data_IF_428611731720
#
_entry.id   IF_428611731720
#
_cell.length_a   1.000
_cell.length_b   1.000
_cell.length_c   1.000
_cell.angle_alpha   90.00
_cell.angle_beta   90.00
_cell.angle_gamma   90.00
#
_symmetry.space_group_name_H-M   'P 1'
#
loop_
_entity.id
_entity.type
_entity.pdbx_description
1 polymer ?
#
# COMPACT_ATOMS: atom_id res chain seq x y z
N UNK A 1 -23.76 1.21 11.20
CA UNK A 1 -22.79 1.40 10.81
C UNK A 1 -21.71 0.44 11.35
N UNK A 2 -21.28 -0.14 12.66
CA UNK A 2 -20.76 -1.31 12.61
C UNK A 2 -20.76 -2.45 11.65
N UNK A 3 -22.02 -2.40 10.44
CA UNK A 3 -22.07 -3.57 9.72
C UNK A 3 -20.88 -3.09 8.53
N UNK A 4 -20.89 -1.53 8.20
CA UNK A 4 -19.58 -1.25 7.56
C UNK A 4 -18.54 -1.26 7.40
N UNK A 5 -17.98 -0.85 8.86
CA UNK A 5 -17.16 -1.42 9.55
C UNK A 5 -16.26 -2.81 9.33
N UNK A 6 -17.54 -3.84 9.78
CA UNK A 6 -17.45 -5.22 9.65
C UNK A 6 -16.85 -5.87 8.16
N UNK A 7 -17.58 -5.02 7.33
CA UNK A 7 -17.27 -5.47 5.87
C UNK A 7 -16.02 -4.95 5.28
N UNK A 8 -15.34 -3.79 5.70
CA UNK A 8 -14.18 -3.26 5.55
C UNK A 8 -13.28 -4.22 6.15
N UNK A 9 -13.40 -4.02 7.42
CA UNK A 9 -12.23 -5.46 7.98
C UNK A 9 -12.75 -6.65 7.29
N UNK A 10 -13.58 -7.56 7.33
CA UNK A 10 -13.21 -8.57 6.49
C UNK A 10 -12.69 -8.76 4.90
N UNK A 11 -13.26 -7.26 4.30
CA UNK A 11 -12.03 -7.28 2.90
C UNK A 11 -10.73 -7.17 2.79
N UNK A 12 -10.06 -6.54 3.95
CA UNK A 12 -9.48 -6.68 4.39
C UNK A 12 -8.29 -7.58 4.55
N UNK A 13 -8.49 -8.83 5.14
CA UNK A 13 -8.62 -9.57 5.66
C UNK A 13 -8.74 -10.91 4.38
N UNK A 14 -9.68 -10.94 3.55
CA UNK A 14 -9.29 -11.33 2.21
C UNK A 14 -8.53 -11.21 1.47
N UNK A 15 -8.36 -9.91 1.19
CA UNK A 15 -7.61 -9.48 0.03
C UNK A 15 -5.96 -9.27 0.72
N UNK A 16 -5.87 -9.57 1.90
CA UNK A 16 -4.47 -9.99 2.67
C UNK A 16 -4.42 -11.95 2.14
N UNK A 17 -5.20 -12.47 2.44
CA UNK A 17 -4.88 -13.90 2.43
C UNK A 17 -4.83 -14.17 0.69
N UNK A 18 -5.78 -13.52 -0.65
CA UNK A 18 -4.76 -13.66 -1.86
C UNK A 18 -3.74 -13.15 -2.07
N UNK A 19 -3.20 -12.41 -1.64
CA UNK A 19 -2.34 -11.56 -1.82
C UNK A 19 -0.92 -12.81 -1.08
N UNK A 20 -1.05 -12.85 0.00
CA UNK A 20 -0.59 -13.92 0.29
C UNK A 20 0.17 -15.53 -0.27
N UNK A 21 -1.03 -15.91 -0.81
CA UNK A 21 -0.93 -16.56 -1.85
C UNK A 21 0.00 -16.58 -2.86
N UNK A 22 -0.10 -15.37 -3.70
CA UNK A 22 0.63 -14.94 -4.87
C UNK A 22 2.27 -14.88 -4.49
N UNK A 23 2.12 -14.34 -3.03
CA UNK A 23 3.82 -13.86 -2.49
C UNK A 23 4.39 -15.39 -2.31
N UNK A 24 3.73 -16.38 -1.77
CA UNK A 24 4.07 -17.67 -1.49
C UNK A 24 4.48 -18.25 -2.86
N UNK A 25 3.96 -18.35 -4.09
CA UNK A 25 4.48 -18.61 -5.62
C UNK A 25 5.15 -17.76 -6.19
N UNK A 26 5.89 -17.00 -5.48
CA UNK A 26 6.69 -16.16 -6.20
C UNK A 26 6.52 -15.84 -7.51
N UNK A 27 5.28 -15.28 -8.24
CA UNK A 27 5.30 -14.45 -9.05
C UNK A 27 5.37 -13.09 -8.80
N UNK A 28 5.36 -12.45 -8.00
CA UNK A 28 5.93 -11.12 -8.12
C UNK A 28 7.19 -10.96 -8.31
N UNK A 29 8.26 -11.94 -7.66
CA UNK A 29 9.59 -12.10 -7.65
C UNK A 29 9.76 -12.24 -9.25
N UNK A 30 9.44 -13.48 -9.69
CA UNK A 30 9.19 -13.66 -11.24
C UNK A 30 9.09 -12.33 -12.29
N UNK A 31 7.93 -11.77 -12.34
CA UNK A 31 7.52 -10.79 -13.04
C UNK A 31 8.93 -9.69 -12.78
N UNK A 32 9.35 -9.37 -11.60
CA UNK A 32 10.29 -8.39 -10.81
C UNK A 32 11.81 -9.02 -11.32
N UNK A 33 11.91 -9.72 -12.04
CA UNK A 33 13.33 -10.04 -12.24
C UNK A 33 12.89 -10.53 -13.83
N UNK A 34 11.99 -10.92 -14.51
CA UNK A 34 11.95 -10.78 -15.92
C UNK A 34 12.21 -9.54 -16.58
N UNK A 35 11.33 -8.45 -15.34
CA UNK A 35 12.05 -7.09 -15.62
C UNK A 35 13.39 -6.45 -15.68
N UNK A 36 14.12 -7.08 -14.66
CA UNK A 36 15.13 -6.38 -14.67
C UNK A 36 16.50 -7.37 -15.53
N UNK A 37 16.45 -8.32 -15.99
CA UNK A 37 17.18 -8.96 -16.76
C UNK A 37 17.08 -8.66 -18.36
N UNK A 38 16.10 -7.27 -18.16
CA UNK A 38 16.37 -6.07 -19.80
C UNK A 38 16.87 -5.04 -19.20
N UNK A 39 16.96 -4.41 -17.97
CA UNK A 39 17.67 -3.08 -18.07
C UNK A 39 18.92 -3.34 -17.83
N UNK A 40 19.98 -2.50 -18.70
CA UNK A 40 21.00 -2.04 -19.07
C UNK A 40 21.82 -1.33 -17.82
N UNK A 41 21.26 -0.11 -17.62
CA UNK A 41 21.37 1.18 -16.79
C UNK A 41 21.18 1.36 -15.59
N UNK A 42 21.76 1.94 -14.65
CA UNK A 42 21.23 1.87 -13.41
C UNK A 42 19.50 3.33 -13.45
N UNK A 43 19.34 3.82 -13.91
CA UNK A 43 18.18 4.87 -14.11
C UNK A 43 16.83 3.55 -14.69
N UNK A 44 17.05 2.81 -15.44
CA UNK A 44 16.32 1.61 -16.05
C UNK A 44 16.03 0.66 -14.44
N UNK A 45 17.34 0.64 -13.87
CA UNK A 45 17.05 -0.71 -13.24
C UNK A 45 16.38 -0.05 -11.57
N UNK A 46 16.07 1.13 -11.71
CA UNK A 46 15.52 2.30 -10.38
C UNK A 46 14.16 2.58 -10.38
N UNK A 47 13.49 2.90 -12.23
CA UNK A 47 12.56 2.85 -12.76
C UNK A 47 11.79 1.69 -12.31
N UNK A 48 12.50 0.68 -12.70
CA UNK A 48 11.68 -0.84 -12.45
C UNK A 48 11.54 -1.25 -11.04
N UNK A 49 12.35 -0.78 -10.55
CA UNK A 49 12.32 -1.18 -9.10
C UNK A 49 11.01 0.12 -8.27
N UNK A 50 11.04 1.39 -8.35
CA UNK A 50 10.12 2.05 -8.23
C UNK A 50 8.59 2.02 -8.59
N UNK A 51 8.75 1.58 -10.01
CA UNK A 51 7.57 1.33 -11.35
C UNK A 51 6.88 0.43 -10.58
N UNK A 52 7.10 -0.93 -10.41
CA UNK A 52 6.93 -2.08 -9.48
C UNK A 52 6.00 -1.52 -8.18
N UNK A 53 6.45 -0.86 -7.68
CA UNK A 53 5.44 -0.70 -6.20
C UNK A 53 5.02 0.49 -6.63
N UNK A 54 4.85 1.30 -7.61
CA UNK A 54 4.31 2.19 -8.21
C UNK A 54 2.29 1.48 -8.58
N UNK A 55 3.04 0.58 -9.62
CA UNK A 55 1.59 -0.24 -10.34
C UNK A 55 1.24 -1.50 -9.64
N UNK A 56 1.83 -1.89 -8.86
CA UNK A 56 1.63 -3.01 -7.84
C UNK A 56 0.75 -2.62 -6.56
N UNK A 57 1.17 -1.53 -6.22
CA UNK A 57 0.39 -1.21 -5.09
C UNK A 57 -1.12 -0.41 -5.59
N UNK A 58 -1.25 -0.67 -6.68
CA UNK A 58 -2.91 0.02 -6.99
C UNK A 58 -3.70 -1.33 -7.17
N UNK A 59 -3.01 -2.51 -7.33
CA UNK A 59 -3.92 -3.87 -7.25
C UNK A 59 -3.40 -4.67 -6.24
N UNK A 60 -2.65 -4.62 -5.26
CA UNK A 60 -2.02 -5.41 -3.85
C UNK A 60 -1.80 -4.11 -2.96
N UNK A 61 -2.27 -3.94 -1.72
CA UNK A 61 -1.99 -2.85 -0.95
C UNK A 61 -0.65 -2.23 -0.79
N UNK A 62 -0.15 -1.25 -0.71
CA UNK A 62 1.00 -0.76 -0.95
C UNK A 62 1.84 -1.41 0.48
N UNK A 63 1.17 -1.79 1.67
CA UNK A 63 1.72 -2.88 2.44
C UNK A 63 2.84 -3.96 2.11
N UNK A 64 1.65 -4.98 1.07
CA UNK A 64 2.47 -6.15 0.15
C UNK A 64 3.59 -5.55 -0.64
N UNK A 65 3.02 -4.46 -0.99
CA UNK A 65 3.87 -4.05 -2.57
C UNK A 65 4.77 -4.04 -1.72
N UNK A 66 5.46 -3.08 -1.00
CA UNK A 66 6.58 -3.20 -0.08
C UNK A 66 7.55 -3.80 0.51
N UNK A 67 7.06 -5.26 1.33
CA UNK A 67 7.11 -5.99 1.74
C UNK A 67 8.00 -7.31 0.59
N UNK A 68 7.32 -6.93 -0.43
CA UNK A 68 7.97 -7.31 -1.77
C UNK A 68 8.80 -7.17 -2.15
N UNK A 69 8.56 -6.12 -2.68
CA UNK A 69 9.88 -5.26 -3.45
C UNK A 69 11.08 -4.35 -2.93
N UNK A 70 10.97 -4.14 -1.50
CA UNK A 70 12.09 -3.53 -0.89
C UNK A 70 12.84 -4.43 -0.29
N UNK A 71 12.87 -5.45 0.02
CA UNK A 71 13.86 -6.64 0.13
C UNK A 71 14.67 -7.01 -0.79
N UNK A 72 13.81 -7.13 -2.46
CA UNK A 72 13.60 -6.84 -3.52
C UNK A 72 15.35 -6.55 -4.24
N UNK A 73 14.79 -5.31 -3.76
CA UNK A 73 15.37 -3.46 -4.51
C UNK A 73 17.12 -3.89 -3.43
N UNK A 74 16.94 -3.74 -2.18
CA UNK A 74 18.09 -3.82 -1.73
C UNK A 74 19.19 -4.99 -2.11
N UNK A 75 18.79 -6.07 -2.27
CA UNK A 75 19.55 -7.03 -3.02
C UNK A 75 20.07 -6.70 -4.30
N UNK A 76 19.27 -6.50 -5.40
CA UNK A 76 19.91 -5.95 -6.66
C UNK A 76 20.73 -5.08 -6.30
N UNK A 77 20.99 -3.87 -5.50
CA UNK A 77 21.62 -2.74 -5.59
C UNK A 77 22.90 -3.15 -4.59
N UNK A 78 22.43 -4.30 -3.91
CA UNK A 78 23.90 -4.63 -3.14
C UNK A 78 24.96 -6.26 -4.16
N UNK A 79 24.43 -6.46 -5.25
CA UNK A 79 24.46 -7.09 -6.35
C UNK A 79 24.72 -6.27 -7.57
N UNK A 80 24.74 -5.02 -7.34
CA UNK A 80 25.47 -4.11 -8.46
C UNK A 80 26.55 -3.58 -7.72
N UNK A 81 27.28 -3.50 -6.49
CA UNK A 81 27.97 -2.73 -5.97
C UNK A 81 27.56 -1.21 -5.41
N UNK A 82 25.99 -1.15 -5.43
CA UNK A 82 25.52 0.28 -5.29
C UNK A 82 24.59 0.59 -4.33
N UNK A 83 25.43 0.17 -2.84
CA UNK A 83 24.53 0.32 -1.64
C UNK A 83 24.25 2.03 -1.67
N UNK A 84 25.30 2.92 -2.24
CA UNK A 84 24.63 4.00 -1.55
C UNK A 84 23.55 4.77 -2.56
N UNK A 85 23.03 3.88 -3.10
CA UNK A 85 21.42 3.94 -3.33
C UNK A 85 20.56 3.59 -2.97
N UNK A 86 20.91 2.93 -1.90
CA UNK A 86 19.46 2.12 -1.33
C UNK A 86 18.88 3.11 -0.90
N UNK A 87 19.11 4.21 0.34
CA UNK A 87 18.36 5.11 0.84
C UNK A 87 17.30 5.62 -0.47
N UNK A 88 17.98 6.34 -1.42
CA UNK A 88 16.84 7.10 -2.26
C UNK A 88 15.91 6.13 -2.90
N UNK A 89 15.94 5.17 -3.22
CA UNK A 89 15.69 3.97 -4.24
C UNK A 89 14.60 3.76 -3.22
N UNK A 90 14.84 3.12 -1.70
CA UNK A 90 13.76 2.31 -1.17
C UNK A 90 13.19 3.82 -0.76
N UNK A 91 13.22 4.60 -0.47
CA UNK A 91 12.27 6.16 -0.26
C UNK A 91 11.71 6.42 -1.25
N UNK A 92 11.75 5.92 -2.16
CA UNK A 92 11.14 6.44 -3.57
C UNK A 92 10.27 5.09 -3.86
N UNK A 93 10.64 4.21 -3.63
CA UNK A 93 9.96 3.18 -3.25
C UNK A 93 8.47 2.94 -2.47
N UNK A 94 9.00 3.44 -1.36
CA UNK A 94 7.90 4.05 -0.19
C UNK A 94 6.73 4.58 -0.74
N UNK A 95 6.90 5.57 -1.63
CA UNK A 95 6.37 6.87 -1.80
C UNK A 95 5.56 6.50 -2.83
N UNK A 96 6.27 5.63 -3.67
CA UNK A 96 5.81 5.21 -5.03
C UNK A 96 4.42 4.12 -4.24
N UNK A 97 4.78 3.64 -3.16
CA UNK A 97 3.45 2.51 -3.01
C UNK A 97 2.48 3.52 -2.16
N UNK A 98 2.67 4.36 -1.56
CA UNK A 98 1.94 5.04 -0.59
C UNK A 98 0.48 6.01 -2.06
N UNK A 99 1.02 6.34 -2.86
CA UNK A 99 0.68 7.29 -4.19
C UNK A 99 0.09 6.52 -5.52
N UNK A 100 1.10 5.28 -5.79
CA UNK A 100 0.51 4.43 -6.66
C UNK A 100 -0.93 3.81 -5.82
N UNK A 101 -0.98 3.60 -4.77
CA UNK A 101 -2.11 2.73 -4.01
C UNK A 101 -3.41 3.69 -4.02
N UNK A 102 -3.12 5.31 -3.86
CA UNK A 102 -4.21 5.95 -3.42
C UNK A 102 -5.39 5.93 -4.59
N UNK A 103 -5.03 5.58 -6.40
CA UNK A 103 -5.68 5.78 -7.03
C UNK A 103 -7.05 4.69 -7.38
N UNK A 104 -6.84 3.35 -6.53
CA UNK A 104 -8.03 2.23 -6.34
C UNK A 104 -8.28 2.07 -4.85
N UNK A 105 -9.79 1.69 -5.02
CA UNK A 105 -10.22 1.32 -3.83
C UNK A 105 -9.35 0.41 -3.12
N UNK A 106 -8.87 -0.32 -3.48
CA UNK A 106 -8.34 -1.81 -3.47
C UNK A 106 -6.94 -1.34 -2.72
N UNK A 107 -5.95 -0.07 -3.36
CA UNK A 107 -4.43 0.04 -2.92
C UNK A 107 -3.93 -0.01 -1.74
N UNK A 108 -5.18 0.73 -0.66
CA UNK A 108 -5.17 0.92 0.81
C UNK A 108 -6.21 0.62 1.14
N UNK A 109 -6.17 0.27 2.65
CA UNK A 109 -7.33 0.07 3.52
C UNK A 109 -8.42 1.42 4.01
N UNK A 110 -7.82 2.60 3.93
CA UNK A 110 -8.15 3.94 4.22
C UNK A 110 -9.45 3.83 2.61
N UNK A 111 -8.72 3.86 1.81
CA UNK A 111 -9.39 4.28 0.10
C UNK A 111 -10.97 3.33 -0.16
N UNK A 112 -10.69 1.66 0.44
CA UNK A 112 -11.28 0.53 0.94
C UNK A 112 -12.83 1.27 1.41
N UNK A 113 -12.49 1.71 2.58
CA UNK A 113 -13.71 2.50 3.53
C UNK A 113 -14.15 3.59 3.22
N UNK A 114 -13.46 4.36 3.26
CA UNK A 114 -14.02 5.10 2.26
C UNK A 114 -14.87 5.36 1.03
N UNK A 115 -14.47 4.44 -0.30
CA UNK A 115 -15.14 4.19 -1.22
C UNK A 115 -16.36 3.33 -0.64
N UNK A 116 -16.65 2.80 0.09
CA UNK A 116 -17.78 1.80 0.81
C UNK A 116 -18.86 2.98 1.69
N UNK A 117 -18.54 4.30 2.20
CA UNK A 117 -18.87 5.03 2.80
C UNK A 117 -19.60 6.13 1.66
N UNK A 118 -18.92 6.19 0.44
CA UNK A 118 -19.19 7.35 -0.36
C UNK A 118 -20.37 6.89 -1.24
N UNK A 119 -20.17 5.43 -1.57
CA UNK A 119 -21.86 5.63 -2.30
C UNK A 119 -21.34 5.42 -3.72
N UNK A 120 -20.65 5.53 -3.99
CA UNK A 120 -20.11 6.04 -5.63
C UNK A 120 -19.89 5.25 -6.27
N UNK A 121 -20.20 5.24 -8.00
CA UNK A 121 -18.98 4.11 -8.59
C UNK A 121 -17.35 4.60 -8.42
N UNK A 122 -17.13 3.17 -8.66
CA UNK A 122 -15.41 2.90 -8.95
C UNK A 122 -14.84 3.81 -9.80
N UNK A 123 -15.23 4.34 -10.87
CA UNK A 123 -15.02 5.09 -12.20
C UNK A 123 -14.66 6.43 -11.60
N UNK A 124 -15.94 6.83 -10.87
CA UNK A 124 -15.94 7.99 -9.94
C UNK A 124 -14.99 8.34 -8.97
N UNK A 125 -14.92 7.15 -8.11
CA UNK A 125 -13.68 7.49 -7.71
C UNK A 125 -12.24 7.48 -7.78
N UNK A 126 -12.46 6.96 -8.74
CA UNK A 126 -10.82 6.74 -9.27
C UNK A 126 -10.86 8.07 -9.72
N UNK A 127 -11.49 8.60 -10.35
CA UNK A 127 -11.27 9.79 -10.97
C UNK A 127 -11.09 11.32 -9.84
N UNK A 128 -11.37 10.44 -8.57
CA UNK A 128 -11.00 12.12 -7.73
C UNK A 128 -9.40 11.89 -7.36
N UNK A 129 -9.10 10.88 -7.50
CA UNK A 129 -7.71 10.82 -7.11
C UNK A 129 -6.51 10.67 -8.24
N UNK A 130 -7.17 10.05 -9.60
CA UNK A 130 -6.44 10.29 -10.99
C UNK A 130 -5.28 11.38 -11.07
N UNK A 131 -5.79 12.64 -10.80
CA UNK A 131 -4.55 13.98 -10.61
C UNK A 131 -3.56 13.89 -10.08
N UNK A 132 -3.92 13.27 -8.81
CA UNK A 132 -2.92 13.74 -8.01
C UNK A 132 -2.23 11.99 -7.96
N UNK A 133 -2.52 11.07 -8.38
CA UNK A 133 -1.75 10.33 -9.04
C UNK A 133 -0.96 10.11 -10.29
N UNK A 134 -1.59 11.10 -11.06
CA UNK A 134 -0.60 11.41 -12.07
C UNK A 134 0.37 12.37 -11.98
N UNK A 135 0.14 13.00 -10.88
CA UNK A 135 1.19 14.67 -11.07
C UNK A 135 2.21 13.46 -9.94
N UNK A 136 2.11 12.35 -8.51
CA UNK A 136 2.97 11.91 -8.44
C UNK A 136 3.56 11.09 -9.17
N UNK A 137 3.29 10.38 -10.51
CA UNK A 137 3.80 9.93 -11.14
C UNK A 137 4.81 10.64 -11.53
N UNK A 138 4.71 11.94 -12.30
CA UNK A 138 5.68 12.74 -12.69
C UNK A 138 6.72 13.15 -12.19
N UNK A 139 6.30 13.69 -10.89
CA UNK A 139 7.42 13.73 -10.20
C UNK A 139 8.25 12.52 -9.64
N UNK A 140 7.92 11.04 -9.35
CA UNK A 140 8.68 10.03 -9.19
C UNK A 140 9.82 10.17 -10.13
N UNK A 141 9.12 9.70 -11.90
CA UNK A 141 10.06 10.00 -13.04
C UNK A 141 11.28 11.33 -12.66
N UNK A 142 10.78 12.48 -12.63
CA UNK A 142 11.59 13.61 -12.21
C UNK A 142 12.71 13.36 -11.18
N UNK A 143 12.24 12.43 -9.88
CA UNK A 143 13.11 12.75 -8.93
C UNK A 143 14.20 11.28 -9.13
N UNK A 144 13.80 10.80 -10.01
CA UNK A 144 14.59 9.03 -10.70
C UNK A 144 15.44 10.16 -11.67
N UNK A 145 15.33 10.88 -13.05
CA UNK A 145 15.88 11.58 -13.72
C UNK A 145 17.33 12.39 -12.90
N UNK A 146 16.84 12.56 -11.41
CA UNK A 146 18.02 13.88 -10.58
C UNK A 146 18.63 12.62 -9.95
N UNK A 147 18.39 11.37 -9.72
CA UNK A 147 20.06 10.63 -8.92
C UNK A 147 20.82 10.46 -10.25
N UNK A 148 22.45 10.80 -9.33
CA UNK A 148 23.35 11.03 -10.00
C UNK A 148 23.95 9.77 -10.00
N UNK A 149 24.50 9.49 -11.03
CA UNK A 149 25.50 8.51 -11.60
C UNK A 149 24.38 7.11 -12.51
N UNK A 150 23.16 7.91 -12.94
CA UNK A 150 22.10 6.78 -13.27
C UNK A 150 22.55 6.40 -14.73
N UNK A 151 23.48 7.36 -15.51
CA UNK A 151 23.98 6.19 -16.74
C UNK A 151 24.80 4.86 -16.80
N UNK A 152 25.54 5.29 -15.73
CA UNK A 152 26.14 3.52 -15.11
C UNK A 152 25.20 2.21 -16.23
N UNK A 153 26.48 1.77 -16.75
CA UNK A 153 26.18 0.27 -17.31
C UNK A 153 26.69 -0.77 -16.23
N UNK A 154 25.55 -1.25 -16.02
CA UNK A 154 24.81 -2.75 -14.76
C UNK A 154 25.45 -3.43 -15.42
N UNK A 155 26.19 -4.64 -14.90
CA UNK A 155 26.36 -6.23 -15.18
C UNK A 155 25.71 -6.90 -14.25
N UNK A 156 23.75 -7.19 -15.01
CA UNK A 156 23.66 -7.44 -13.60
C UNK A 156 23.83 -9.57 -14.61
N UNK A 157 24.83 -10.22 -13.65
CA UNK A 157 25.37 -11.47 -13.84
C UNK A 157 23.85 -12.25 -13.39
N UNK A 158 22.96 -12.87 -14.07
CA UNK A 158 22.26 -13.97 -13.97
C UNK A 158 22.62 -15.18 -13.41
N UNK A 159 22.70 -14.28 -11.67
CA UNK A 159 22.38 -15.49 -10.77
C UNK A 159 20.88 -16.35 -11.10
N UNK A 160 21.47 -17.48 -11.11
CA UNK A 160 20.57 -18.76 -11.10
C UNK A 160 20.02 -18.73 -9.89
N UNK A 161 19.16 -18.03 -9.58
CA UNK A 161 18.25 -17.98 -8.23
C UNK A 161 17.47 -19.14 -7.89
N UNK A 162 18.47 -20.16 -7.03
CA UNK A 162 17.58 -22.02 -6.83
C UNK A 162 16.59 -21.23 -6.12
N UNK A 163 15.92 -20.13 -5.92
CA UNK A 163 14.33 -19.68 -5.37
C UNK A 163 13.56 -20.66 -7.09
N UNK A 164 13.74 -21.56 -7.27
CA UNK A 164 12.64 -21.48 -7.86
C UNK A 164 11.55 -22.43 -7.02
N UNK A 165 10.72 -21.42 -6.30
CA UNK A 165 9.42 -21.56 -5.55
C UNK A 165 8.89 -22.68 -6.41
N UNK A 166 8.55 -23.71 -6.25
CA UNK A 166 7.63 -24.73 -7.10
C UNK A 166 6.38 -24.15 -6.88
N UNK A 167 6.04 -23.40 -8.11
CA UNK A 167 4.92 -23.00 -8.36
C UNK A 167 3.87 -23.56 -8.71
N UNK A 168 3.08 -23.50 -8.17
CA UNK A 168 2.13 -24.97 -8.28
C UNK A 168 0.45 -24.06 -9.04
N UNK A 169 1.19 -24.34 -9.99
CA UNK A 169 0.14 -23.68 -11.01
C UNK A 169 -1.34 -23.65 -10.71
N UNK A 170 -1.87 -24.45 -10.12
CA UNK A 170 -3.87 -24.78 -9.79
C UNK A 170 -3.67 -24.05 -8.48
N UNK A 171 -2.97 -23.66 -7.90
CA UNK A 171 -2.43 -22.78 -6.28
C UNK A 171 -2.88 -21.54 -6.92
N UNK A 172 -2.26 -21.21 -7.98
CA UNK A 172 -2.15 -19.73 -8.54
C UNK A 172 -3.51 -19.29 -9.44
N UNK A 173 -3.79 -20.29 -10.00
CA UNK A 173 -5.53 -20.26 -10.89
C UNK A 173 -6.04 -20.19 -9.91
N UNK A 174 -6.00 -20.98 -8.63
CA UNK A 174 -7.07 -20.79 -7.43
C UNK A 174 -7.52 -19.06 -6.76
N UNK A 175 -6.49 -18.90 -6.37
CA UNK A 175 -5.40 -17.42 -5.88
C UNK A 175 -6.56 -16.75 -7.28
N UNK A 176 -6.03 -16.92 -8.63
CA UNK A 176 -6.15 -15.84 -9.66
C UNK A 176 -8.24 -15.64 -9.47
N UNK A 177 -8.75 -16.56 -9.69
CA UNK A 177 -9.85 -16.69 -9.63
C UNK A 177 -10.63 -15.74 -8.35
N UNK A 178 -10.16 -16.18 -7.24
CA UNK A 178 -10.65 -15.32 -5.98
C UNK A 178 -10.27 -13.74 -6.03
N UNK A 179 -9.41 -13.40 -6.66
CA UNK A 179 -8.48 -12.63 -6.86
C UNK A 179 -9.56 -11.42 -7.95
N UNK A 180 -9.98 -12.43 -9.28
CA UNK A 180 -11.50 -11.60 -9.64
C UNK A 180 -12.06 -11.48 -8.82
N UNK A 181 -13.01 -12.60 -8.20
CA UNK A 181 -14.10 -12.46 -7.38
C UNK A 181 -13.80 -11.22 -6.65
N UNK A 182 -12.42 -10.52 -5.88
CA UNK A 182 -12.74 -10.09 -5.06
C UNK A 182 -13.20 -8.41 -5.83
N UNK A 183 -12.63 -8.33 -6.97
CA UNK A 183 -12.57 -6.96 -7.85
C UNK A 183 -13.98 -7.18 -8.21
N UNK A 184 -14.35 -8.12 -8.35
CA UNK A 184 -16.10 -8.21 -8.39
C UNK A 184 -17.21 -7.46 -7.14
N UNK A 185 -16.96 -7.82 -6.18
CA UNK A 185 -17.11 -7.43 -5.23
C UNK A 185 -16.88 -6.08 -5.00
N UNK A 186 -15.65 -5.38 -4.84
CA UNK A 186 -15.27 -4.05 -4.81
C UNK A 186 -16.07 -3.26 -5.96
N UNK A 187 -16.33 -3.90 -7.10
CA UNK A 187 -16.92 -3.32 -8.46
C UNK A 187 -18.56 -3.20 -8.09
N UNK A 188 -19.20 -3.62 -7.08
CA UNK A 188 -20.40 -3.72 -6.64
C UNK A 188 -21.30 -4.78 -7.51
N UNK A 189 -20.56 -5.61 -7.97
CA UNK A 189 -20.68 -6.82 -9.08
C UNK A 189 -22.07 -7.90 -8.06
N UNK A 190 -21.06 -8.52 -7.49
CA UNK A 190 -21.40 -9.65 -6.40
C UNK A 190 -21.10 -8.78 -4.63
N UNK A 191 -21.77 -9.93 -4.00
CA UNK A 191 -22.43 -9.46 -2.89
C UNK A 191 -20.76 -10.40 -1.87
N UNK A 192 -20.40 -9.31 -0.92
CA UNK A 192 -19.25 -10.25 0.22
C UNK A 192 -19.07 -11.09 0.69
N UNK A 193 -20.08 -12.18 0.82
CA UNK A 193 -20.37 -13.27 1.40
C UNK A 193 -20.40 -14.47 0.90
N UNK A 194 -20.21 -13.95 -0.29
CA UNK A 194 -19.70 -15.12 -1.72
C UNK A 194 -17.95 -15.13 -1.67
N UNK A 195 -17.68 -13.98 -2.37
CA UNK A 195 -16.54 -14.26 -2.14
C UNK A 195 -15.67 -14.88 -0.33
N UNK A 196 -16.48 -14.37 0.89
CA UNK A 196 -16.20 -14.94 2.08
C UNK A 196 -16.08 -16.43 2.28
N UNK A 197 -17.37 -16.74 1.65
CA UNK A 197 -17.44 -18.44 1.09
C UNK A 197 -16.29 -19.00 0.51
N UNK A 198 -15.93 -18.28 -0.66
CA UNK A 198 -14.97 -18.81 -1.78
C UNK A 198 -13.67 -18.99 -1.13
N UNK A 199 -13.36 -17.81 -0.83
CA UNK A 199 -11.85 -17.75 0.21
C UNK A 199 -11.88 -19.30 1.39
N UNK A 200 -12.77 -19.03 2.17
CA UNK A 200 -13.04 -20.14 3.06
C UNK A 200 -12.78 -21.27 2.87
N UNK A 201 -13.54 -21.52 1.48
CA UNK A 201 -13.18 -23.04 0.65
C UNK A 201 -12.01 -23.15 0.15
N UNK A 202 -11.47 -22.15 -0.50
CA UNK A 202 -10.35 -22.70 -1.04
C UNK A 202 -9.46 -22.80 -0.19
N UNK A 203 -9.36 -21.64 0.97
CA UNK A 203 -8.18 -21.76 2.03
C UNK A 203 -8.30 -22.84 2.77
N UNK A 204 -9.51 -23.76 3.38
CA UNK A 204 -9.29 -24.71 3.87
C UNK A 204 -9.30 -26.27 3.13
N UNK A 205 -9.16 -25.98 1.46
CA UNK A 205 -8.69 -27.32 0.91
C UNK A 205 -7.30 -27.04 0.17
N UNK A 206 -6.83 -25.95 0.40
CA UNK A 206 -5.32 -25.86 -0.69
C UNK A 206 -4.44 -25.35 0.61
N UNK A 207 -5.06 -24.60 1.71
CA UNK A 207 -3.45 -23.95 2.91
C UNK A 207 -4.25 -23.90 3.79
N UNK A 208 -4.73 -24.57 4.81
CA UNK A 208 -4.62 -24.42 6.20
C UNK A 208 -4.19 -23.64 7.03
N UNK A 209 -2.90 -23.70 6.60
CA UNK A 209 -1.64 -22.83 7.26
C UNK A 209 -1.60 -21.54 7.06
N UNK A 210 -2.37 -20.80 6.04
CA UNK A 210 -2.46 -19.22 5.86
C UNK A 210 -3.48 -18.96 6.75
N UNK A 211 -4.41 -19.42 6.99
CA UNK A 211 -5.20 -19.12 8.16
C UNK A 211 -4.55 -18.99 9.55
N UNK A 212 -3.71 -19.72 10.09
CA UNK A 212 -2.82 -19.36 11.06
C UNK A 212 -2.17 -18.83 11.42
N UNK A 213 -0.99 -18.13 10.27
CA UNK A 213 -0.32 -16.61 9.60
C UNK A 213 -0.79 -15.76 9.46
N UNK A 214 -2.36 -15.19 9.21
CA UNK A 214 -3.33 -14.74 8.77
C UNK A 214 -2.81 -13.51 9.69
N UNK A 215 -2.97 -11.96 9.73
CA UNK A 215 -2.39 -10.84 10.59
C UNK A 215 -3.76 -10.77 11.23
N UNK A 216 -3.72 -11.62 12.07
CA UNK A 216 -5.24 -10.84 13.38
C UNK A 216 -4.82 -9.63 14.23
N UNK A 217 -3.61 -9.02 14.48
CA UNK A 217 -3.32 -8.00 15.42
C UNK A 217 -3.52 -6.92 14.39
N UNK A 218 -3.64 -7.01 13.24
CA UNK A 218 -4.25 -5.36 12.29
C UNK A 218 -5.42 -5.66 12.04
N UNK A 219 -6.67 -6.88 12.28
CA UNK A 219 -7.87 -6.87 12.60
C UNK A 219 -8.08 -6.38 13.77
N UNK A 220 -7.29 -6.89 14.71
CA UNK A 220 -8.11 -6.69 15.94
C UNK A 220 -7.96 -4.80 15.91
N UNK A 221 -6.57 -4.21 15.75
CA UNK A 221 -6.59 -2.67 15.32
C UNK A 221 -7.78 -2.06 14.68
N UNK A 222 -8.02 -2.67 13.73
CA UNK A 222 -9.23 -2.13 13.09
C UNK A 222 -10.36 -1.86 13.61
N UNK A 223 -10.96 -2.81 14.23
CA UNK A 223 -11.99 -3.34 15.60
C UNK A 223 -11.82 -2.40 16.46
N UNK A 224 -10.21 -2.38 17.08
CA UNK A 224 -10.43 -1.00 17.94
C UNK A 224 -10.65 0.02 17.41
N UNK A 225 -9.99 0.68 16.41
CA UNK A 225 -10.06 1.98 15.63
C UNK A 225 -11.76 2.08 15.47
N UNK A 226 -12.43 1.17 14.95
CA UNK A 226 -13.72 1.28 15.06
C UNK A 226 -14.98 1.98 16.08
N UNK A 227 -14.25 0.92 17.14
CA UNK A 227 -14.95 0.98 18.21
C UNK A 227 -14.40 2.33 19.24
N UNK A 228 -13.37 3.02 19.17
CA UNK A 228 -12.87 4.02 19.21
C UNK A 228 -13.81 5.32 18.52
N UNK A 229 -14.01 5.18 17.63
CA UNK A 229 -14.25 6.62 16.68
C UNK A 229 -15.68 6.38 16.63
N UNK A 230 -16.65 5.46 16.56
CA UNK A 230 -17.73 5.27 17.08
C UNK A 230 -17.90 5.56 18.33
N UNK A 231 -17.91 5.33 19.15
CA UNK A 231 -17.67 6.33 21.17
C UNK A 231 -16.99 7.75 21.03
N UNK A 232 -16.27 7.88 19.81
CA UNK A 232 -15.78 9.63 19.99
C UNK A 232 -16.78 10.22 19.43
N UNK A 233 -17.62 9.68 18.54
CA UNK A 233 -18.81 10.58 18.00
C UNK A 233 -19.99 11.04 18.80
N UNK A 234 -20.28 9.60 19.92
CA UNK A 234 -20.81 9.96 20.91
C UNK A 234 -20.88 10.87 21.95
N UNK A 235 -19.43 11.30 22.32
CA UNK A 235 -19.17 12.53 23.06
C UNK A 235 -19.32 13.60 22.28
N UNK A 236 -20.42 14.36 22.58
CA UNK A 236 -20.76 15.92 22.21
C UNK A 236 -19.68 17.01 21.77
N UNK A 237 -19.08 16.86 23.01
CA UNK A 237 -17.94 18.17 23.12
C UNK A 237 -17.06 17.76 21.90
N UNK A 238 -16.63 16.75 21.93
CA UNK A 238 -15.52 16.07 20.90
C UNK A 238 -16.45 16.51 19.69
N UNK A 239 -17.10 15.46 19.56
CA UNK A 239 -18.10 15.33 18.16
C UNK A 239 -18.30 17.19 17.56
N UNK A 240 -18.81 18.23 17.99
CA UNK A 240 -18.72 19.14 18.23
C UNK A 240 -17.52 19.90 17.50
N UNK A 241 -16.30 19.94 18.71
CA UNK A 241 -15.09 20.31 17.99
C UNK A 241 -14.44 19.62 16.79
N UNK A 242 -14.75 18.75 16.72
CA UNK A 242 -14.04 17.68 15.23
C UNK A 242 -14.63 17.80 14.55
N UNK A 243 -16.07 18.65 14.22
CA UNK A 243 -17.01 18.63 13.02
C UNK A 243 -16.68 20.25 12.78
N UNK A 244 -16.45 21.05 13.93
CA UNK A 244 -15.88 22.21 13.75
C UNK A 244 -14.47 22.62 12.61
N UNK A 245 -13.80 21.51 13.31
CA UNK A 245 -12.41 21.82 12.67
C UNK A 245 -12.57 20.86 11.07
N UNK A 246 -13.61 19.90 10.98
CA UNK A 246 -13.36 19.05 9.64
C UNK A 246 -14.32 19.51 8.49
N UNK A 247 -15.43 20.15 9.08
CA UNK A 247 -15.85 20.58 7.84
C UNK A 247 -15.29 22.11 6.83
N UNK A 248 -15.56 21.70 5.91
CA UNK A 248 -14.86 23.15 5.02
C UNK A 248 -13.24 22.62 4.88
N UNK A 249 -12.84 22.42 5.32
CA UNK A 249 -11.51 21.90 5.79
C UNK A 249 -10.91 20.11 5.65
N UNK A 250 -11.87 19.19 5.23
CA UNK A 250 -11.25 17.63 5.19
C UNK A 250 -10.24 17.56 4.51
N UNK A 251 -10.16 18.15 3.58
CA UNK A 251 -8.42 18.19 3.03
C UNK A 251 -7.12 18.24 3.85
N UNK A 252 -7.25 19.01 4.42
CA UNK A 252 -6.26 19.74 5.41
C UNK A 252 -6.24 18.84 6.81
N UNK A 253 -7.68 18.94 7.28
CA UNK A 253 -7.73 18.01 8.24
C UNK A 253 -7.58 16.39 8.11
N UNK A 254 -7.09 16.36 6.82
CA UNK A 254 -6.81 14.38 6.65
C UNK A 254 -5.27 14.48 6.83
N UNK A 255 -4.96 15.76 5.82
CA UNK A 255 -3.51 15.57 5.79
C UNK A 255 -2.79 15.43 7.70
N UNK A 256 -3.14 16.63 7.96
CA UNK A 256 -2.25 16.84 9.58
C UNK A 256 -2.86 15.70 9.90
N UNK A 257 -3.81 15.24 10.44
CA UNK A 257 -4.53 13.94 11.68
C UNK A 257 -4.10 12.86 10.97
N UNK A 258 -3.47 12.72 9.51
CA UNK A 258 -2.49 11.46 9.21
C UNK A 258 -0.89 11.82 9.98
N UNK A 259 -0.10 12.72 10.04
CA UNK A 259 0.50 12.87 10.18
C UNK A 259 0.81 12.10 12.29
N UNK A 260 -0.30 12.55 13.11
CA UNK A 260 0.08 12.37 14.58
C UNK A 260 -0.80 11.01 14.12
N UNK A 261 -1.48 10.28 14.29
CA UNK A 261 -2.44 8.78 14.02
C UNK A 261 -2.28 7.85 13.07
N UNK A 262 -1.85 7.93 11.63
CA UNK A 262 -1.82 7.32 10.70
C UNK A 262 -2.76 7.90 10.10
N UNK A 263 -2.96 7.83 8.16
CA UNK A 263 -3.76 7.82 7.51
C UNK A 263 -5.20 6.93 7.27
N UNK A 264 -4.94 5.71 7.49
CA UNK A 264 -6.23 4.85 7.87
C UNK A 264 -7.31 4.94 9.25
N UNK A 265 -6.59 5.23 10.60
CA UNK A 265 -7.56 5.93 11.57
C UNK A 265 -7.21 7.38 11.39
N UNK A 266 -6.66 8.16 10.47
CA UNK A 266 -7.43 9.26 10.21
C UNK A 266 -8.43 9.46 9.30
N UNK A 267 -8.64 8.11 8.27
CA UNK A 267 -9.84 8.54 7.61
C UNK A 267 -11.53 7.94 8.28
N UNK A 268 -10.62 7.03 9.03
CA UNK A 268 -12.32 6.41 10.20
C UNK A 268 -12.63 7.62 10.99
N UNK A 269 -11.71 8.04 11.72
CA UNK A 269 -11.89 9.24 12.61
C UNK A 269 -12.56 10.28 12.24
N UNK A 270 -12.46 10.85 10.66
CA UNK A 270 -12.36 12.00 10.55
C UNK A 270 -13.75 12.05 9.33
N UNK A 271 -14.28 10.83 8.86
CA UNK A 271 -15.28 10.36 8.01
C UNK A 271 -16.84 10.25 8.93
N UNK A 272 -16.51 10.10 10.48
CA UNK A 272 -17.81 10.74 10.98
C UNK A 272 -17.88 11.81 10.64
N UNK A 273 -17.31 12.81 10.86
CA UNK A 273 -17.48 14.46 11.30
C UNK A 273 -17.58 15.34 9.63
N UNK A 274 -18.12 14.49 8.16
CA UNK A 274 -17.90 15.40 7.58
C UNK A 274 -18.79 14.57 6.63
N UNK A 275 -19.51 14.88 5.23
CA UNK A 275 -20.64 14.31 4.03
C UNK A 275 -19.29 14.60 3.25
N UNK A 276 -18.08 15.30 2.81
CA UNK A 276 -17.18 15.28 2.00
C UNK A 276 -15.97 14.33 1.72
N UNK A 277 -16.63 12.79 1.35
CA UNK A 277 -15.55 11.56 1.86
C UNK A 277 -14.85 12.28 0.26
N UNK A 278 -14.68 12.83 -0.61
CA UNK A 278 -14.16 12.95 -2.05
C UNK A 278 -12.93 13.95 -1.43
N UNK A 279 -13.02 14.58 -0.46
CA UNK A 279 -11.95 15.65 0.10
C UNK A 279 -11.25 15.26 1.12
N UNK A 280 -11.73 14.31 1.93
CA UNK A 280 -11.57 13.84 3.16
C UNK A 280 -10.70 12.44 1.97
N UNK A 281 -10.82 11.77 1.26
CA UNK A 281 -9.35 10.66 0.41
C UNK A 281 -9.18 11.71 0.14
N UNK A 282 -8.78 12.86 -0.01
CA UNK A 282 -7.32 13.02 -1.09
C UNK A 282 -6.85 13.22 0.21
N UNK A 283 -7.16 13.89 1.14
CA UNK A 283 -6.11 14.42 2.22
C UNK A 283 -5.35 13.78 2.97
N UNK A 284 -6.04 12.36 3.13
CA UNK A 284 -6.07 10.89 4.17
C UNK A 284 -4.61 10.73 3.03
N UNK A 285 -4.78 10.58 2.27
CA UNK A 285 -3.97 9.89 0.78
C UNK A 285 -2.73 10.43 0.65
N UNK A 286 -2.93 11.88 0.86
CA UNK A 286 -2.05 12.98 0.74
C UNK A 286 -1.16 12.68 2.00
N UNK A 287 -1.95 12.66 3.21
CA UNK A 287 -1.44 12.69 4.31
C UNK A 287 -0.61 11.66 5.02
N UNK A 288 -0.79 10.26 3.82
CA UNK A 288 0.06 9.04 4.57
C UNK A 288 1.55 9.32 4.24
N UNK A 289 2.04 10.59 3.39
CA UNK A 289 3.21 11.44 3.01
C UNK A 289 3.61 12.13 4.33
N UNK A 290 5.16 12.35 4.53
CA UNK A 290 4.97 12.98 5.72
C UNK A 290 6.12 12.65 6.82
N UNK A 291 5.72 12.03 7.73
CA UNK A 291 6.29 11.02 8.86
C UNK A 291 6.02 9.78 8.69
N UNK A 292 6.85 8.81 9.51
CA UNK A 292 7.65 7.96 9.46
C UNK A 292 5.66 7.24 10.06
N UNK A 293 5.13 7.73 11.25
CA UNK A 293 3.74 7.48 11.53
C UNK A 293 2.91 7.71 10.67
N UNK A 294 3.10 8.46 9.70
CA UNK A 294 1.38 8.84 8.90
C UNK A 294 1.15 7.90 8.02
N UNK A 295 2.28 6.76 7.11
CA UNK A 295 1.47 5.67 6.68
C UNK A 295 2.65 4.44 7.66
N UNK A 296 1.65 3.50 7.70
CA UNK A 296 2.49 2.01 8.11
C UNK A 296 3.10 1.55 6.71
N UNK A 297 3.05 1.40 5.58
CA UNK A 297 3.69 1.16 4.59
C UNK A 297 5.36 1.92 4.77
N UNK A 298 5.27 3.40 4.82
CA UNK A 298 6.62 3.69 5.41
C UNK A 298 7.18 3.10 6.72
N UNK A 299 6.25 3.20 7.66
CA UNK A 299 7.17 2.04 8.35
C UNK A 299 7.17 1.03 8.24
N UNK A 300 7.37 0.16 7.31
CA UNK A 300 7.62 -1.31 6.88
C UNK A 300 9.13 -1.20 6.39
N UNK A 301 8.77 0.00 4.93
CA UNK A 301 10.22 -0.11 4.48
C UNK A 301 11.24 0.38 5.13
N UNK A 302 11.31 1.80 6.20
CA UNK A 302 12.29 1.91 7.29
C UNK A 302 12.44 0.72 7.88
N UNK A 303 11.68 -0.39 8.63
CA UNK A 303 12.27 -1.63 9.53
C UNK A 303 13.03 -2.13 8.64
N UNK A 304 12.26 -2.44 7.36
CA UNK A 304 13.44 -3.44 6.45
C UNK A 304 14.44 -2.91 5.94
N UNK A 305 14.65 -1.36 5.57
CA UNK A 305 15.77 -1.03 5.29
C UNK A 305 16.98 -0.57 6.60
N UNK A 306 16.72 -1.06 7.87
CA UNK A 306 16.88 -0.28 9.16
C UNK A 306 17.45 -1.80 9.48
N UNK A 307 16.79 -3.07 9.19
CA UNK A 307 17.28 -4.27 9.52
C UNK A 307 18.59 -4.48 8.56
N UNK A 308 18.71 -4.21 7.24
CA UNK A 308 19.66 -4.77 6.29
C UNK A 308 21.41 -3.93 6.75
N UNK A 309 20.97 -2.14 7.25
CA UNK A 309 21.99 -1.39 7.55
C UNK A 309 21.38 -0.35 8.64
N UNK A 310 21.51 -1.01 9.59
CA UNK A 310 21.18 -0.52 11.47
C UNK A 310 22.31 1.05 11.55
N UNK A 311 23.26 0.68 10.94
CA UNK A 311 24.38 2.21 10.84
C UNK A 311 23.80 3.44 10.36
N UNK A 312 23.12 3.43 9.32
CA UNK A 312 22.33 4.45 8.65
C UNK A 312 21.06 5.00 8.62
N UNK A 313 20.49 4.50 9.96
CA UNK A 313 19.35 5.09 9.97
C UNK A 313 18.93 6.05 10.08
N UNK A 314 19.96 7.18 10.81
CA UNK A 314 19.44 8.65 10.92
C UNK A 314 19.35 9.40 9.63
N UNK A 315 20.39 8.86 8.62
CA UNK A 315 20.56 9.17 7.05
C UNK A 315 19.31 8.70 6.31
N UNK A 316 19.08 7.77 6.63
CA UNK A 316 17.58 7.00 6.39
C UNK A 316 16.52 8.19 6.42
N UNK A 317 16.28 8.74 7.61
CA UNK A 317 15.49 9.37 8.18
C UNK A 317 15.27 10.60 7.57
N UNK A 318 16.09 11.00 7.09
CA UNK A 318 16.40 12.56 7.34
C UNK A 318 16.15 12.75 5.17
N UNK A 319 17.38 12.16 4.19
CA UNK A 319 16.48 11.81 3.37
C UNK A 319 14.93 11.37 2.72
N UNK A 320 14.28 10.12 4.10
CA UNK A 320 13.01 9.94 3.84
C UNK A 320 12.18 11.31 4.38
N UNK A 321 12.42 12.11 4.80
CA UNK A 321 11.83 13.03 5.33
C UNK A 321 11.74 14.33 4.10
N UNK A 322 12.94 14.77 3.96
CA UNK A 322 13.38 15.91 3.00
C UNK A 322 12.44 15.27 1.10
N UNK A 323 12.30 13.64 1.24
CA UNK A 323 11.63 13.62 -0.08
C UNK A 323 9.75 13.41 0.04
N UNK A 324 9.81 13.29 1.52
CA UNK A 324 8.13 13.32 1.80
C UNK A 324 7.41 15.18 1.92
N UNK A 325 8.57 16.06 2.34
CA UNK A 325 8.09 17.17 2.19
C UNK A 325 7.85 17.53 0.65
N UNK A 326 9.16 16.89 -0.28
CA UNK A 326 8.56 17.43 -1.82
C UNK A 326 7.62 17.16 -2.71
N UNK A 327 7.59 15.79 -1.92
CA UNK A 327 5.97 14.88 -2.60
C UNK A 327 4.76 15.58 -2.05
#
# INVERSE_FOLDING_TARGET
EISLGLVGSEMCIRDRIITKGYMQNGIFEKIGHALLTRTRKMWQLIAVLVGLNFFSSMIITNDVSLITFVPFAIMMLKQCGRQELMIPVVVLQTIAANLGSMLTPIGNPQNLYLYGLAGTGIGEFIMWLLPYTIASALLLVISILLIKNKNEIICIEDTDSEAAHNTSVPRVMAYSVLFILALLVVARVLTWYILAAAVLITVLLLEKNVLAKADYALLLTFIGFFIFTGNMGRVESVAHFLAGIVKGRELEAGIITSQCISNVPAALLLSEFTDNIKNLSIGVNIGGLGTLIASMASLISYKLYVNEVPEKKGKYFAVFTVYNIIF
#
